data_IF_855317849737
#
_entry.id   IF_855317849737
#
_cell.length_a   1.000
_cell.length_b   1.000
_cell.length_c   1.000
_cell.angle_alpha   90.00
_cell.angle_beta   90.00
_cell.angle_gamma   90.00
#
_symmetry.space_group_name_H-M   'P 1'
#
loop_
_entity.id
_entity.type
_entity.pdbx_description
1 polymer ?
#
# COMPACT_ATOMS: atom_id res chain seq x y z
N UNK A 1 -2.87 21.41 -12.72
CA UNK A 1 -3.70 22.59 -12.14
C UNK A 1 -4.67 22.30 -11.42
N UNK A 2 -5.50 21.40 -11.58
CA UNK A 2 -6.62 21.11 -11.02
C UNK A 2 -6.38 19.62 -9.77
N UNK A 3 -5.47 19.12 -10.21
CA UNK A 3 -4.91 18.02 -9.28
C UNK A 3 -4.37 18.67 -7.82
N UNK A 4 -3.05 20.09 -8.21
CA UNK A 4 -2.75 20.57 -7.41
C UNK A 4 -3.78 21.70 -6.47
N UNK A 5 -4.68 22.03 -6.57
CA UNK A 5 -5.66 22.87 -6.15
C UNK A 5 -6.42 21.43 -5.53
N UNK A 6 -6.78 20.63 -5.31
CA UNK A 6 -7.23 19.40 -4.55
C UNK A 6 -6.47 19.03 -4.20
N UNK A 7 -4.99 19.12 -4.13
CA UNK A 7 -3.63 18.68 -3.12
C UNK A 7 -3.81 19.59 -2.23
N UNK A 8 -4.02 20.60 -2.58
CA UNK A 8 -3.42 21.99 -1.41
C UNK A 8 -4.65 22.59 -0.59
N UNK A 9 -5.60 22.43 -0.89
CA UNK A 9 -6.96 22.69 -0.91
C UNK A 9 -7.11 23.78 -1.21
N UNK A 10 -6.66 24.83 -2.55
CA UNK A 10 -6.24 26.18 -2.43
C UNK A 10 -5.61 26.04 -3.35
N UNK A 11 -6.62 27.42 -4.06
CA UNK A 11 -6.12 28.10 -5.56
C UNK A 11 -5.02 28.90 -5.72
N UNK A 12 -4.53 29.61 -4.30
CA UNK A 12 -3.21 30.62 -4.04
C UNK A 12 -2.20 29.55 -3.98
N UNK A 13 -2.15 28.48 -3.20
CA UNK A 13 -1.00 27.46 -3.15
C UNK A 13 -0.38 26.85 -4.02
N UNK A 14 -1.80 26.07 -4.93
CA UNK A 14 -1.39 25.55 -6.39
C UNK A 14 -0.88 26.65 -7.29
N UNK A 15 -1.31 28.08 -7.30
CA UNK A 15 -0.52 28.54 -7.86
C UNK A 15 0.79 29.32 -7.94
N UNK A 16 1.17 29.56 -6.47
CA UNK A 16 2.28 29.54 -6.48
C UNK A 16 3.19 28.04 -6.88
N UNK A 17 2.84 27.43 -6.45
CA UNK A 17 3.38 25.90 -7.05
C UNK A 17 3.97 26.26 -8.29
N UNK A 18 2.80 26.52 -9.03
CA UNK A 18 3.00 26.04 -10.59
C UNK A 18 3.55 27.66 -11.51
N UNK A 19 4.11 28.61 -10.63
CA UNK A 19 4.26 30.12 -10.78
C UNK A 19 3.82 30.57 -12.00
N UNK A 20 2.58 30.09 -11.12
CA UNK A 20 1.40 31.53 -12.78
C UNK A 20 0.31 32.15 -11.77
N UNK A 21 -0.45 32.70 -12.00
CA UNK A 21 -1.56 33.61 -11.26
C UNK A 21 -2.59 32.62 -10.71
N UNK A 22 -2.79 33.03 -9.50
CA UNK A 22 -4.31 32.62 -9.46
C UNK A 22 -5.66 32.38 -9.85
N UNK A 23 -5.85 33.61 -10.71
CA UNK A 23 -6.82 33.48 -11.97
C UNK A 23 -6.28 32.58 -13.39
N UNK A 24 -5.10 32.31 -13.47
CA UNK A 24 -5.00 31.66 -14.50
C UNK A 24 -5.46 30.00 -14.52
N UNK A 25 -5.22 29.76 -13.49
CA UNK A 25 -5.33 28.69 -12.80
C UNK A 25 -7.32 28.39 -12.66
N UNK A 26 -7.65 29.49 -12.28
CA UNK A 26 -9.20 29.14 -12.20
C UNK A 26 -9.82 29.18 -13.71
N UNK A 27 -9.11 30.03 -14.76
CA UNK A 27 -9.69 29.86 -15.94
C UNK A 27 -9.46 28.80 -16.48
N UNK A 28 -8.16 27.93 -16.10
CA UNK A 28 -8.03 26.43 -16.31
C UNK A 28 -8.84 25.49 -16.25
N UNK A 29 -9.44 25.49 -14.78
CA UNK A 29 -10.12 24.75 -14.21
C UNK A 29 -11.57 24.84 -14.81
N UNK A 30 -12.02 26.20 -15.07
CA UNK A 30 -13.35 26.40 -15.52
C UNK A 30 -13.35 26.05 -17.34
N UNK A 31 -12.26 26.23 -17.92
CA UNK A 31 -11.79 25.72 -19.45
C UNK A 31 -12.09 24.23 -19.25
N UNK A 32 -11.74 23.65 -18.24
CA UNK A 32 -11.21 22.16 -17.93
C UNK A 32 -12.79 21.15 -17.72
N UNK A 33 -13.76 21.92 -17.19
CA UNK A 33 -15.05 21.37 -16.60
C UNK A 33 -15.94 22.03 -17.91
N UNK A 34 -15.65 23.11 -18.64
CA UNK A 34 -16.34 22.94 -19.89
C UNK A 34 -16.20 22.12 -20.55
N UNK A 35 -14.86 21.56 -21.17
CA UNK A 35 -14.45 20.67 -22.08
C UNK A 35 -15.14 18.77 -21.72
N UNK A 36 -15.39 19.11 -20.58
CA UNK A 36 -16.08 17.80 -19.99
C UNK A 36 -17.71 18.03 -19.44
N UNK A 37 -17.78 18.59 -19.75
CA UNK A 37 -19.60 19.15 -19.59
C UNK A 37 -19.84 18.79 -18.07
N UNK A 38 -19.54 18.91 -17.34
CA UNK A 38 -19.38 18.74 -16.10
C UNK A 38 -19.28 19.57 -14.84
N UNK A 39 -19.47 20.00 -13.84
CA UNK A 39 -18.67 20.44 -12.95
C UNK A 39 -17.99 19.87 -12.44
N UNK A 40 -16.95 20.64 -11.53
CA UNK A 40 -15.57 19.26 -11.32
C UNK A 40 -15.46 19.94 -9.78
N UNK A 41 -15.74 21.01 -9.57
CA UNK A 41 -15.90 21.35 -8.05
C UNK A 41 -16.77 22.92 -7.69
N UNK A 42 -17.80 22.71 -6.28
CA UNK A 42 -18.09 23.60 -5.95
C UNK A 42 -17.92 24.89 -5.06
N UNK A 43 -17.86 26.27 -5.48
CA UNK A 43 -17.23 27.24 -4.90
C UNK A 43 -18.17 27.99 -4.09
N UNK A 44 -17.68 27.98 -2.80
CA UNK A 44 -18.08 28.81 -1.80
C UNK A 44 -17.55 30.07 -1.68
N UNK A 45 -17.67 31.46 -1.01
CA UNK A 45 -17.22 32.85 -0.82
C UNK A 45 -16.21 32.15 0.02
N UNK A 46 -15.70 31.45 0.54
CA UNK A 46 -14.34 30.80 1.00
C UNK A 46 -13.56 30.01 1.16
N UNK A 47 -14.02 29.14 0.54
CA UNK A 47 -13.50 27.65 0.22
C UNK A 47 -14.06 27.15 -0.59
N UNK A 48 -13.82 25.84 -1.38
CA UNK A 48 -14.51 24.88 -2.48
C UNK A 48 -14.65 23.68 -2.01
N UNK A 49 -15.12 22.78 -2.71
CA UNK A 49 -15.37 21.26 -2.32
C UNK A 49 -15.35 20.77 -3.64
N UNK A 50 -15.15 19.24 -3.76
CA UNK A 50 -14.97 18.77 -5.42
C UNK A 50 -16.34 17.92 -5.25
N UNK A 51 -16.85 18.01 -6.61
CA UNK A 51 -18.04 17.42 -6.92
C UNK A 51 -17.75 15.35 -7.08
N UNK A 52 -18.56 14.69 -6.92
CA UNK A 52 -18.56 13.52 -7.30
C UNK A 52 -17.36 13.23 -8.41
N UNK A 53 -17.61 13.96 -9.43
CA UNK A 53 -17.12 13.76 -10.81
C UNK A 53 -15.45 14.37 -10.90
N UNK A 54 -15.41 15.48 -9.41
CA UNK A 54 -14.39 16.17 -9.64
C UNK A 54 -13.42 15.08 -8.41
N UNK A 55 -13.82 14.37 -7.42
CA UNK A 55 -13.09 13.38 -7.27
C UNK A 55 -12.73 12.25 -7.52
N UNK A 56 -13.79 11.87 -8.54
CA UNK A 56 -12.72 11.06 -9.32
C UNK A 56 -12.11 11.26 -10.30
N UNK A 57 -11.83 12.44 -11.11
CA UNK A 57 -10.76 13.37 -11.67
C UNK A 57 -9.98 13.21 -10.88
N UNK A 58 -9.93 14.04 -9.70
CA UNK A 58 -8.62 13.87 -8.58
C UNK A 58 -8.08 12.84 -8.63
N UNK A 59 -8.98 11.76 -7.65
CA UNK A 59 -7.96 10.40 -7.49
C UNK A 59 -7.13 10.29 -8.66
N UNK A 60 -7.90 9.55 -10.20
CA UNK A 60 -7.23 8.90 -11.33
C UNK A 60 -6.58 10.13 -11.95
N UNK A 61 -6.72 11.41 -11.60
CA UNK A 61 -5.69 12.34 -12.67
C UNK A 61 -4.38 12.43 -11.62
N UNK A 62 -4.48 11.88 -9.99
CA UNK A 62 -3.33 11.96 -9.32
C UNK A 62 -2.52 10.50 -9.94
N UNK A 63 -2.99 9.40 -10.00
CA UNK A 63 -2.03 8.62 -10.33
C UNK A 63 -1.74 8.54 -12.27
N UNK A 64 -2.45 8.97 -12.59
CA UNK A 64 -1.76 9.60 -14.19
C UNK A 64 -1.27 10.20 -14.25
N UNK A 65 -0.92 11.39 -13.65
CA UNK A 65 0.30 12.45 -13.18
C UNK A 65 1.45 11.40 -13.20
N UNK A 66 1.32 10.87 -11.90
CA UNK A 66 2.49 9.86 -11.50
C UNK A 66 2.89 9.18 -12.35
N UNK A 67 2.14 8.11 -13.20
CA UNK A 67 2.61 7.33 -14.58
C UNK A 67 3.53 8.30 -15.21
N UNK A 68 3.08 9.53 -15.70
CA UNK A 68 3.61 10.56 -16.73
C UNK A 68 4.89 10.97 -15.93
N UNK A 69 5.32 10.99 -14.33
CA UNK A 69 6.29 11.57 -14.08
C UNK A 69 7.13 10.43 -14.09
N UNK A 70 6.82 9.17 -14.05
CA UNK A 70 7.92 8.19 -13.87
C UNK A 70 7.73 7.64 -15.32
N UNK A 71 7.64 7.36 -16.68
CA UNK A 71 7.53 7.71 -17.76
C UNK A 71 9.02 8.57 -18.33
N UNK A 72 8.84 9.84 -18.02
CA UNK A 72 9.87 10.60 -17.91
C UNK A 72 10.85 10.18 -17.52
N UNK A 73 11.08 10.14 -15.91
CA UNK A 73 12.54 9.98 -15.18
C UNK A 73 12.64 8.08 -15.78
N UNK A 74 12.20 7.36 -16.43
CA UNK A 74 12.08 6.22 -16.81
C UNK A 74 12.85 6.58 -18.48
N UNK A 75 12.24 7.11 -19.29
CA UNK A 75 13.36 7.78 -20.47
C UNK A 75 14.28 8.21 -20.30
N UNK A 76 14.73 9.24 -19.16
CA UNK A 76 16.18 9.88 -19.07
C UNK A 76 17.26 8.96 -18.95
N UNK A 77 16.33 7.86 -17.86
CA UNK A 77 17.27 6.55 -17.47
C UNK A 77 17.60 5.71 -18.35
N UNK A 78 17.30 5.46 -19.37
CA UNK A 78 17.08 4.83 -20.41
C UNK A 78 17.84 5.31 -21.44
N UNK A 79 17.68 6.72 -21.69
CA UNK A 79 18.80 7.92 -22.55
C UNK A 79 20.22 8.01 -21.88
N UNK A 80 20.13 7.64 -20.94
CA UNK A 80 21.36 7.75 -19.92
C UNK A 80 22.41 6.13 -19.90
N UNK A 81 21.51 5.11 -20.26
CA UNK A 81 22.15 3.91 -19.98
C UNK A 81 22.22 3.55 -18.40
N UNK A 82 21.98 4.00 -17.43
CA UNK A 82 21.55 3.86 -15.74
C UNK A 82 20.34 2.95 -15.21
N UNK A 83 20.90 1.70 -15.58
CA UNK A 83 19.72 0.60 -15.63
C UNK A 83 19.93 0.25 -14.06
N UNK A 84 20.44 0.39 -12.88
CA UNK A 84 20.88 0.50 -11.45
C UNK A 84 19.85 0.52 -10.78
N UNK A 85 18.65 0.17 -10.64
CA UNK A 85 17.44 0.63 -9.95
C UNK A 85 16.38 -0.69 -9.84
N UNK A 86 15.81 -0.53 -8.84
CA UNK A 86 14.76 -1.74 -8.31
C UNK A 86 13.66 -0.69 -7.66
N UNK A 87 12.41 -1.26 -7.67
CA UNK A 87 11.40 -0.49 -7.44
C UNK A 87 10.39 -1.71 -6.66
N UNK A 88 10.24 -1.81 -5.51
CA UNK A 88 9.78 -2.83 -4.72
C UNK A 88 8.16 -2.13 -4.18
N UNK A 89 7.09 -2.93 -4.69
CA UNK A 89 5.70 -3.01 -3.99
C UNK A 89 5.53 -3.41 -2.98
N UNK A 90 5.14 -3.43 -1.47
CA UNK A 90 4.76 -4.38 -0.88
C UNK A 90 3.44 -3.70 0.21
N UNK A 91 2.75 -4.59 0.70
CA UNK A 91 1.54 -4.71 1.47
C UNK A 91 1.66 -3.40 2.58
N UNK A 92 0.78 -2.32 2.64
CA UNK A 92 1.19 -1.40 3.92
C UNK A 92 1.06 -2.11 5.47
N UNK A 93 0.29 -3.40 5.55
CA UNK A 93 0.60 -3.64 6.61
C UNK A 93 1.49 -4.41 7.27
N UNK A 94 2.45 -5.10 6.04
CA UNK A 94 3.34 -5.75 6.09
C UNK A 94 4.58 -5.00 7.61
N UNK A 95 4.93 -5.95 8.25
CA UNK A 95 5.92 -5.54 9.45
C UNK A 95 6.96 -6.86 9.83
N UNK A 96 7.26 -7.59 8.64
CA UNK A 96 8.59 -8.25 8.46
C UNK A 96 9.93 -8.04 8.35
N UNK A 97 10.91 -8.57 9.37
CA UNK A 97 12.19 -7.85 9.82
C UNK A 97 12.64 -8.50 7.59
N UNK A 98 12.13 -9.73 7.49
CA UNK A 98 12.82 -10.80 6.22
C UNK A 98 12.83 -9.57 4.90
N UNK A 99 12.22 -8.67 4.69
CA UNK A 99 12.09 -7.59 3.50
C UNK A 99 13.63 -6.64 3.88
N UNK A 100 13.41 -6.32 5.33
CA UNK A 100 14.62 -5.44 5.38
C UNK A 100 15.93 -6.23 5.47
N UNK A 101 16.31 -7.76 5.78
CA UNK A 101 17.27 -8.09 5.38
C UNK A 101 17.72 -8.51 4.35
N UNK A 102 16.69 -8.56 3.55
CA UNK A 102 16.56 -9.06 1.78
C UNK A 102 17.32 -7.65 1.40
N UNK A 103 17.02 -6.95 1.41
CA UNK A 103 17.29 -5.02 1.12
C UNK A 103 18.60 -4.54 1.75
N UNK A 104 18.83 -4.85 2.81
CA UNK A 104 20.35 -4.95 3.11
C UNK A 104 21.46 -5.61 2.43
N UNK A 105 21.08 -7.28 2.10
CA UNK A 105 21.98 -7.50 1.32
C UNK A 105 21.93 -7.51 0.11
N UNK A 106 20.55 -7.02 -0.82
CA UNK A 106 20.64 -6.53 -1.87
C UNK A 106 21.62 -5.31 -2.04
N UNK A 107 21.70 -4.12 -1.34
CA UNK A 107 21.98 -3.45 -1.26
C UNK A 107 23.69 -3.17 -1.17
N UNK A 108 24.72 -4.34 -0.45
CA UNK A 108 25.35 -4.57 0.04
C UNK A 108 26.53 -4.77 -1.55
N UNK A 109 25.55 -6.05 -1.92
CA UNK A 109 26.11 -7.49 -2.80
C UNK A 109 25.95 -6.02 -4.39
N UNK A 110 24.88 -5.00 -4.73
CA UNK A 110 24.89 -4.20 -5.34
C UNK A 110 25.05 -2.56 -5.37
N UNK A 111 26.03 -1.90 -5.07
CA UNK A 111 26.53 -0.79 -4.48
C UNK A 111 25.85 0.39 -4.79
N UNK A 112 25.89 0.39 -6.28
CA UNK A 112 24.94 1.44 -7.31
C UNK A 112 24.10 1.40 -7.21
N UNK A 113 23.06 0.39 -7.33
CA UNK A 113 21.46 0.30 -7.25
C UNK A 113 20.81 1.48 -6.29
N UNK A 114 19.89 1.97 -6.92
CA UNK A 114 19.08 3.09 -6.40
C UNK A 114 17.43 1.85 -5.87
N UNK A 115 17.34 2.25 -4.97
CA UNK A 115 16.06 0.74 -4.43
C UNK A 115 15.35 1.79 -3.91
N UNK A 116 13.83 1.97 -4.39
CA UNK A 116 12.91 2.49 -4.12
C UNK A 116 11.32 1.93 -3.49
N UNK A 117 11.24 1.85 -1.84
CA UNK A 117 9.87 1.17 -1.64
C UNK A 117 8.57 1.51 -1.86
N UNK A 118 7.53 1.25 -2.14
CA UNK A 118 6.54 1.55 -2.38
C UNK A 118 5.25 0.79 -1.57
N UNK A 119 4.68 1.28 -0.49
CA UNK A 119 3.70 0.73 0.03
C UNK A 119 2.06 0.76 -0.28
N UNK A 120 1.12 0.11 -0.63
CA UNK A 120 0.11 -0.21 -0.70
C UNK A 120 -1.07 -1.09 -0.35
N UNK A 121 -1.95 -0.76 -0.85
CA UNK A 121 -3.00 -2.55 -0.36
C UNK A 121 -3.31 -3.30 -1.54
N UNK A 122 -3.61 -3.94 -2.20
CA UNK A 122 -3.60 -4.94 -3.14
C UNK A 122 -3.79 -4.46 -4.34
N UNK A 123 -5.27 -3.88 -4.21
CA UNK A 123 -5.21 -3.02 -5.58
C UNK A 123 -4.46 -2.07 -6.24
N UNK A 124 -3.94 -1.49 -5.34
CA UNK A 124 -2.74 -0.30 -5.88
C UNK A 124 -1.62 -0.67 -5.85
N UNK A 125 -0.90 -2.04 -5.29
CA UNK A 125 0.43 -2.94 -5.58
C UNK A 125 -0.16 -3.14 -7.37
N UNK A 126 -1.30 -3.72 -7.45
CA UNK A 126 -1.51 -4.43 -9.11
C UNK A 126 -1.40 -3.26 -9.84
N UNK A 127 -2.06 -2.28 -9.67
CA UNK A 127 -2.25 -1.43 -10.30
C UNK A 127 -0.97 -0.71 -10.62
N UNK A 128 0.07 -0.63 -9.43
CA UNK A 128 1.33 -0.44 -9.99
C UNK A 128 2.34 -0.97 -10.62
N UNK A 129 2.33 -2.29 -10.18
CA UNK A 129 2.64 -3.09 -11.48
C UNK A 129 2.26 -3.32 -13.09
N UNK A 130 0.90 -2.98 -13.01
CA UNK A 130 0.30 -3.04 -14.22
C UNK A 130 0.94 -1.52 -14.57
N UNK A 131 0.94 -0.52 -14.19
CA UNK A 131 1.55 0.80 -14.62
C UNK A 131 3.19 0.93 -15.12
N UNK A 132 4.33 -0.20 -14.70
CA UNK A 132 5.60 -0.49 -14.41
C UNK A 132 5.80 0.79 -13.61
N UNK A 133 5.23 1.11 -12.26
CA UNK A 133 5.95 1.83 -10.92
C UNK A 133 6.76 1.22 -10.28
N UNK A 134 6.47 -0.31 -10.15
CA UNK A 134 7.33 -0.94 -9.48
C UNK A 134 7.83 -2.39 -10.63
N UNK A 135 8.59 -3.14 -9.91
CA UNK A 135 9.77 -4.10 -10.54
C UNK A 135 9.29 -5.51 -10.29
N UNK A 136 8.79 -5.10 -8.85
CA UNK A 136 8.26 -6.46 -8.00
C UNK A 136 7.36 -6.17 -7.07
N UNK A 137 6.32 -6.67 -7.29
CA UNK A 137 5.51 -6.85 -5.70
C UNK A 137 5.97 -8.14 -4.80
N UNK A 138 5.40 -8.34 -3.64
CA UNK A 138 5.67 -8.49 -2.23
C UNK A 138 4.22 -8.98 -1.76
N UNK A 139 3.20 -9.49 -1.77
CA UNK A 139 2.01 -9.94 -1.62
C UNK A 139 1.37 -11.28 -1.38
N UNK A 140 0.32 -11.10 -0.52
CA UNK A 140 -0.54 -12.74 -0.26
C UNK A 140 -1.27 -12.92 -1.62
N UNK A 141 -1.95 -14.17 -1.49
CA UNK A 141 -2.62 -14.43 -2.63
C UNK A 141 -3.65 -13.17 -2.89
N UNK A 142 -4.18 -12.47 -4.06
CA UNK A 142 -5.10 -11.93 -4.26
C UNK A 142 -5.22 -12.16 -5.42
N UNK A 143 -6.65 -12.94 -6.20
CA UNK A 143 -6.85 -12.73 -7.38
C UNK A 143 -5.98 -11.76 -8.18
N UNK A 144 -4.91 -11.86 -9.39
CA UNK A 144 -4.51 -10.91 -10.23
C UNK A 144 -5.54 -11.56 -10.99
N UNK A 145 -5.82 -10.47 -12.11
CA UNK A 145 -6.42 -10.43 -13.66
C UNK A 145 -5.81 -11.46 -14.22
N UNK A 146 -5.83 -13.24 -14.53
CA UNK A 146 -5.12 -13.68 -15.25
C UNK A 146 -5.09 -13.44 -16.53
N UNK A 147 -4.42 -12.14 -17.09
CA UNK A 147 -3.60 -12.04 -18.53
C UNK A 147 -2.49 -11.89 -18.47
N UNK A 148 -1.55 -12.70 -18.70
CA UNK A 148 -0.67 -13.39 -19.01
C UNK A 148 1.09 -12.62 -18.91
N UNK A 149 0.56 -11.38 -18.29
CA UNK A 149 1.98 -10.14 -18.20
C UNK A 149 2.41 -10.38 -17.38
N UNK A 150 2.30 -11.39 -15.93
CA UNK A 150 2.72 -11.70 -15.00
C UNK A 150 3.85 -12.53 -14.57
N UNK A 151 4.95 -13.03 -13.69
CA UNK A 151 4.83 -13.88 -13.21
C UNK A 151 4.68 -14.43 -11.31
N UNK A 152 3.80 -15.02 -10.93
CA UNK A 152 4.01 -15.09 -9.67
C UNK A 152 5.03 -16.62 -9.18
N UNK A 153 5.74 -15.99 -8.44
CA UNK A 153 6.84 -17.03 -7.89
C UNK A 153 6.10 -17.29 -6.14
N UNK A 154 5.86 -18.35 -5.99
CA UNK A 154 5.62 -18.21 -4.37
C UNK A 154 6.71 -18.50 -3.94
N UNK A 155 6.74 -17.65 -2.19
CA UNK A 155 7.18 -17.27 -1.47
C UNK A 155 7.50 -18.02 -0.09
N UNK A 156 6.67 -18.41 0.33
CA UNK A 156 6.02 -19.30 2.13
C UNK A 156 4.68 -18.77 2.37
N UNK A 157 4.61 -19.56 3.35
CA UNK A 157 2.81 -19.45 4.38
C UNK A 157 4.07 -18.06 5.22
N UNK A 158 2.47 -16.96 5.11
CA UNK A 158 2.68 -16.67 6.66
C UNK A 158 1.09 -17.24 7.66
N UNK A 159 1.73 -16.75 8.81
CA UNK A 159 1.02 -16.92 10.19
C UNK A 159 0.24 -15.78 10.47
N UNK A 160 -1.55 -15.46 10.30
CA UNK A 160 -2.25 -14.04 10.69
C UNK A 160 -1.96 -14.18 12.37
N UNK A 161 -1.55 -12.89 12.60
CA UNK A 161 -1.09 -12.81 14.40
C UNK A 161 -1.94 -11.37 14.78
N UNK A 162 -2.74 -11.12 15.77
CA UNK A 162 -3.50 -10.08 16.49
C UNK A 162 -2.21 -9.83 16.89
N UNK A 163 -1.95 -8.20 16.39
CA UNK A 163 -1.46 -7.16 17.62
C UNK A 163 -2.47 -6.93 18.77
N UNK A 164 -2.48 -7.33 20.01
CA UNK A 164 -3.98 -6.90 20.46
C UNK A 164 -3.21 -6.12 22.07
N UNK A 165 -4.17 -4.85 22.92
CA UNK A 165 -3.93 -4.39 23.85
C UNK A 165 -3.33 -5.37 25.54
N UNK A 166 -2.29 -4.82 25.34
CA UNK A 166 -1.91 -6.10 26.91
C UNK A 166 -2.69 -6.61 27.89
N UNK A 167 -3.21 -7.58 28.19
CA UNK A 167 -4.46 -8.25 29.24
C UNK A 167 -5.42 -8.32 28.69
N UNK A 168 -5.71 -8.03 27.50
CA UNK A 168 -6.85 -8.01 26.40
C UNK A 168 -7.40 -9.48 26.61
N UNK A 169 -6.71 -10.29 25.95
CA UNK A 169 -6.60 -11.85 25.66
C UNK A 169 -5.92 -12.86 26.62
N UNK A 170 -6.49 -13.96 27.05
CA UNK A 170 -5.99 -15.16 28.16
C UNK A 170 -4.43 -15.15 27.05
N UNK A 171 -4.05 -16.31 28.29
CA UNK A 171 -2.38 -16.27 27.26
C UNK A 171 -2.36 -17.63 26.31
N UNK A 172 -1.98 -17.82 25.05
CA UNK A 172 -1.39 -18.19 24.41
C UNK A 172 -2.26 -17.93 22.72
N UNK A 173 -3.15 -18.72 22.33
CA UNK A 173 -4.08 -18.25 20.96
C UNK A 173 -4.98 -18.27 21.24
N UNK A 174 -5.83 -17.12 19.95
CA UNK A 174 -7.08 -16.75 20.31
C UNK A 174 -7.77 -17.31 19.29
N UNK A 175 -9.32 -17.66 19.13
CA UNK A 175 -10.10 -17.39 18.28
C UNK A 175 -10.34 -16.06 17.90
N UNK A 176 -10.64 -16.03 15.99
CA UNK A 176 -10.85 -14.73 15.40
C UNK A 176 -12.20 -14.41 16.05
N UNK A 177 -13.04 -14.88 16.04
CA UNK A 177 -14.52 -15.01 17.18
C UNK A 177 -14.34 -14.26 18.43
N UNK A 178 -13.39 -14.43 19.15
CA UNK A 178 -13.17 -14.12 20.70
C UNK A 178 -12.88 -12.56 20.47
N UNK A 179 -12.07 -12.02 19.76
CA UNK A 179 -11.87 -11.07 19.21
C UNK A 179 -12.28 -9.44 18.51
N UNK A 180 -14.21 -9.84 18.77
CA UNK A 180 -14.73 -8.99 18.05
C UNK A 180 -15.05 -7.79 18.82
N UNK A 181 -14.99 -7.65 20.03
CA UNK A 181 -15.29 -6.44 20.77
C UNK A 181 -14.58 -5.45 20.81
N UNK A 182 -13.38 -5.45 20.15
CA UNK A 182 -12.85 -3.97 19.69
C UNK A 182 -12.67 -4.23 18.12
N UNK A 183 -12.86 -2.84 17.45
CA UNK A 183 -12.49 -2.84 16.28
C UNK A 183 -11.12 -3.21 15.43
N UNK A 184 -11.41 -3.86 14.36
CA UNK A 184 -10.19 -4.26 13.75
C UNK A 184 -9.67 -3.09 12.53
N UNK A 185 -8.67 -2.51 13.10
CA UNK A 185 -8.18 -1.44 12.53
C UNK A 185 -7.30 -2.08 10.85
N UNK A 186 -7.97 -1.20 10.13
CA UNK A 186 -7.62 -1.33 8.73
C UNK A 186 -6.50 0.10 8.75
N UNK A 187 -5.21 -0.31 7.83
CA UNK A 187 -4.96 0.33 7.27
C UNK A 187 -4.11 0.70 5.86
N UNK A 188 -5.07 1.92 5.10
CA UNK A 188 -5.71 2.24 4.09
C UNK A 188 -6.11 3.76 3.86
N UNK A 189 -6.00 3.62 2.74
CA UNK A 189 -6.51 4.93 2.44
C UNK A 189 -8.17 5.16 2.24
N UNK A 190 -8.75 6.33 2.03
CA UNK A 190 -10.17 6.33 2.60
C UNK A 190 -10.74 5.82 1.67
N UNK A 191 -10.38 5.56 0.56
CA UNK A 191 -11.48 5.23 -0.71
C UNK A 191 -11.23 3.51 -0.80
N UNK A 192 -10.38 2.77 0.31
CA UNK A 192 -10.05 1.60 -0.01
C UNK A 192 -10.80 1.22 1.65
N UNK A 193 -11.47 1.50 1.81
CA UNK A 193 -11.83 0.91 3.43
C UNK A 193 -12.72 0.05 3.03
N UNK A 194 -13.69 0.38 2.05
CA UNK A 194 -14.79 -0.76 1.52
C UNK A 194 -13.96 -2.07 0.82
N UNK A 195 -13.53 -2.05 0.06
CA UNK A 195 -13.00 -3.39 -0.30
C UNK A 195 -11.80 -4.14 0.87
N UNK A 196 -10.95 -3.48 1.69
CA UNK A 196 -10.77 -3.99 2.88
C UNK A 196 -11.67 -4.41 3.88
N UNK A 197 -12.54 -4.20 3.73
CA UNK A 197 -13.63 -4.47 5.23
C UNK A 197 -14.20 -6.08 4.32
N UNK A 198 -14.62 -5.91 3.23
CA UNK A 198 -15.22 -6.67 2.10
C UNK A 198 -13.84 -7.97 1.98
N UNK A 199 -13.01 -7.54 1.88
CA UNK A 199 -11.61 -8.85 2.18
C UNK A 199 -11.73 -9.35 3.50
N UNK A 200 -11.82 -8.81 4.70
CA UNK A 200 -11.72 -9.75 5.79
C UNK A 200 -12.55 -9.91 6.24
N UNK A 201 -14.28 -9.55 5.91
CA UNK A 201 -15.39 -10.71 5.85
C UNK A 201 -15.43 -12.01 5.08
N UNK A 202 -15.02 -11.79 3.58
CA UNK A 202 -14.57 -13.02 2.69
C UNK A 202 -13.75 -13.67 3.42
N UNK A 203 -12.33 -13.23 3.03
CA UNK A 203 -11.64 -14.07 3.45
C UNK A 203 -11.26 -14.94 4.92
N UNK A 204 -11.60 -13.93 5.78
CA UNK A 204 -11.38 -14.45 6.97
C UNK A 204 -12.65 -14.85 7.98
N UNK A 205 -13.85 -13.98 7.27
CA UNK A 205 -14.57 -14.35 8.47
C UNK A 205 -15.16 -13.30 9.96
N UNK A 206 -14.51 -12.25 9.10
CA UNK A 206 -14.15 -11.37 10.41
C UNK A 206 -15.63 -10.40 10.61
N UNK A 207 -16.98 -10.85 11.49
CA UNK A 207 -18.21 -9.87 11.53
C UNK A 207 -17.80 -8.72 12.83
N UNK A 208 -17.14 -8.33 12.97
CA UNK A 208 -16.51 -7.35 13.86
C UNK A 208 -17.12 -5.84 13.56
N UNK A 209 -16.80 -4.89 13.51
CA UNK A 209 -16.80 -3.36 13.60
C UNK A 209 -14.64 -3.00 12.90
N UNK A 210 -14.91 -2.53 12.25
CA UNK A 210 -13.53 -1.70 11.51
C UNK A 210 -13.40 -0.10 12.01
N UNK A 211 -12.06 0.12 12.37
CA UNK A 211 -11.49 1.14 12.28
C UNK A 211 -10.44 1.43 11.56
N UNK A 212 -10.56 2.74 10.37
CA UNK A 212 -9.53 2.72 9.50
C UNK A 212 -8.31 4.18 10.18
N UNK A 213 -7.19 3.75 9.86
CA UNK A 213 -6.00 4.50 9.46
C UNK A 213 -5.28 4.16 8.59
N UNK A 214 -4.71 5.47 8.80
CA UNK A 214 -3.08 5.80 7.42
C UNK A 214 -1.65 4.92 7.05
N UNK A 215 -1.66 4.76 8.39
CA UNK A 215 -0.33 3.97 8.76
C UNK A 215 0.13 2.97 9.46
N UNK A 216 0.73 2.19 9.84
CA UNK A 216 1.25 0.75 10.96
C UNK A 216 1.56 1.64 12.23
N UNK A 217 2.08 2.70 11.88
CA UNK A 217 2.51 3.08 13.48
C UNK A 217 1.36 3.82 14.30
N UNK A 218 0.47 4.62 13.57
CA UNK A 218 -1.04 5.54 13.79
C UNK A 218 -2.21 3.91 14.41
N UNK A 219 -1.93 2.45 13.87
CA UNK A 219 -2.59 1.59 14.13
C UNK A 219 -2.42 0.69 15.20
N UNK A 220 -0.77 0.81 15.86
CA UNK A 220 -0.08 0.73 16.76
C UNK A 220 -0.29 1.57 18.25
N UNK A 221 -0.44 2.65 18.11
CA UNK A 221 -0.82 3.61 18.47
C UNK A 221 -2.52 3.23 19.53
N UNK A 222 -3.22 3.35 18.93
CA UNK A 222 -4.80 2.44 19.07
C UNK A 222 -4.70 1.39 19.38
N UNK A 223 -4.17 0.26 19.27
CA UNK A 223 -3.89 -1.25 19.85
C UNK A 223 -3.11 -0.46 21.42
N UNK A 224 -2.03 -0.24 21.32
CA UNK A 224 -1.93 0.03 22.69
C UNK A 224 -2.51 0.59 23.69
N UNK A 225 -3.29 1.83 22.97
CA UNK A 225 -4.63 2.39 23.46
C UNK A 225 -6.07 1.91 23.82
N UNK A 226 -5.82 0.64 23.50
CA UNK A 226 -6.86 -0.05 24.04
C UNK A 226 -8.66 -0.02 22.66
N UNK A 227 -7.84 1.25 21.73
CA UNK A 227 -9.25 1.25 20.70
C UNK A 227 -8.84 0.11 20.07
N UNK A 228 -8.47 -0.69 19.43
CA UNK A 228 -8.56 -1.71 18.87
C UNK A 228 -7.67 -3.02 18.66
N UNK A 229 -7.77 -3.58 17.68
CA UNK A 229 -6.92 -5.41 17.18
C UNK A 229 -6.56 -4.82 15.75
N UNK A 230 -5.24 -5.18 15.92
CA UNK A 230 -4.35 -5.31 14.33
C UNK A 230 -4.08 -6.57 14.09
N UNK A 231 -4.40 -6.85 12.88
CA UNK A 231 -4.08 -8.03 12.23
C UNK A 231 -2.40 -8.21 11.06
N UNK A 232 -1.74 -8.50 11.61
CA UNK A 232 -0.16 -8.74 11.01
C UNK A 232 0.13 -10.25 10.32
N UNK A 233 0.87 -10.07 9.19
CA UNK A 233 0.98 -11.76 9.06
C UNK A 233 2.81 -11.77 9.04
N UNK A 234 3.05 -12.92 9.80
CA UNK A 234 4.42 -13.41 10.61
C UNK A 234 4.80 -14.09 9.55
N UNK A 235 5.86 -13.84 8.99
CA UNK A 235 6.94 -14.66 8.71
C UNK A 235 7.49 -15.55 10.08
N UNK A 236 8.17 -16.19 9.92
CA UNK A 236 9.23 -17.09 10.91
C UNK A 236 9.71 -16.19 11.86
N UNK A 237 9.47 -15.22 12.11
CA UNK A 237 10.29 -14.28 12.56
C UNK A 237 9.30 -12.76 12.91
N UNK A 238 8.94 -12.32 14.09
CA UNK A 238 8.00 -11.16 14.40
C UNK A 238 9.34 -10.39 14.78
N UNK A 239 9.41 -8.77 14.58
CA UNK A 239 10.37 -7.55 15.06
C UNK A 239 9.44 -7.57 17.01
N UNK A 240 10.75 -6.79 17.94
CA UNK A 240 10.66 -7.24 19.02
C UNK A 240 9.27 -6.56 19.65
N UNK A 241 9.34 -6.49 21.15
CA UNK A 241 8.32 -6.18 21.75
C UNK A 241 7.67 -5.02 21.44
N UNK A 242 6.57 -4.48 21.63
CA UNK A 242 6.12 -3.48 21.39
C UNK A 242 5.24 -3.16 22.22
N UNK A 243 5.78 -2.00 23.31
CA UNK A 243 5.08 -1.48 24.76
C UNK A 243 4.07 -1.09 24.59
N UNK A 244 3.34 -2.16 25.45
CA UNK A 244 1.88 -1.98 25.44
C UNK A 244 0.60 -3.00 24.65
N UNK A 245 1.46 -3.45 23.99
CA UNK A 245 0.50 -5.00 22.74
C UNK A 245 1.02 -5.95 22.93
N UNK A 246 0.28 -6.91 22.92
CA UNK A 246 0.88 -8.40 22.45
C UNK A 246 0.25 -8.87 21.67
N UNK A 247 1.04 -9.94 21.21
CA UNK A 247 1.00 -10.86 19.65
C UNK A 247 0.32 -12.14 20.28
N UNK A 248 -0.78 -12.15 19.20
CA UNK A 248 -1.48 -13.29 19.27
C UNK A 248 -1.82 -14.42 18.35
N UNK A 249 -1.34 -15.41 18.28
CA UNK A 249 -1.88 -16.51 17.20
C UNK A 249 -3.34 -16.85 16.90
N UNK A 250 -3.57 -16.51 15.67
CA UNK A 250 -5.13 -16.23 15.51
C UNK A 250 -5.35 -17.71 14.68
N UNK A 251 -6.33 -18.50 15.68
CA UNK A 251 -7.23 -19.70 15.43
C UNK A 251 -8.42 -19.34 14.24
N UNK A 252 -9.12 -19.79 13.35
CA UNK A 252 -10.05 -20.37 12.95
C UNK A 252 -10.39 -21.66 12.84
N UNK A 253 -11.53 -21.83 14.16
CA UNK A 253 -11.91 -23.12 14.15
C UNK A 253 -11.17 -24.41 14.67
N UNK A 254 -9.86 -24.21 15.66
CA UNK A 254 -8.71 -24.70 15.98
C UNK A 254 -7.36 -24.52 15.19
N UNK A 255 -7.44 -23.99 13.99
CA UNK A 255 -6.42 -24.17 13.01
C UNK A 255 -5.45 -22.87 13.20
N UNK A 256 -4.32 -22.23 13.22
CA UNK A 256 -3.93 -21.21 12.50
C UNK A 256 -4.47 -20.14 11.30
N UNK A 257 -4.33 -19.90 11.52
CA UNK A 257 -5.11 -18.60 9.92
C UNK A 257 -3.59 -18.55 9.24
N UNK A 258 -3.67 -19.20 8.35
CA UNK A 258 -2.00 -18.78 7.19
C UNK A 258 -2.82 -18.74 5.92
N UNK A 259 -1.92 -17.24 5.27
CA UNK A 259 -1.93 -16.89 3.75
C UNK A 259 -0.17 -17.14 2.88
N UNK A 260 -0.96 -17.70 1.81
CA UNK A 260 0.28 -18.05 0.54
C UNK A 260 1.06 -16.39 0.60
N UNK A 261 2.20 -16.10 0.07
CA UNK A 261 2.31 -14.73 -0.02
C UNK A 261 3.53 -15.54 -1.61
N UNK A 262 2.98 -14.40 -2.67
CA UNK A 262 3.97 -14.36 -3.54
C UNK A 262 4.68 -13.37 -3.71
N UNK A 263 6.28 -13.54 -4.78
CA UNK A 263 6.63 -12.12 -5.63
C UNK A 263 5.61 -12.27 -6.83
N UNK A 264 5.35 -10.98 -7.61
CA UNK A 264 4.55 -10.90 -8.69
C UNK A 264 5.92 -10.14 -9.66
N UNK A 265 6.29 -10.06 -10.47
CA UNK A 265 6.99 -9.67 -11.52
C UNK A 265 6.80 -9.61 -13.04
N UNK A 266 6.59 -8.31 -13.72
CA UNK A 266 6.21 -8.17 -14.76
C UNK A 266 6.92 -8.75 -15.59
N UNK A 267 6.56 -9.58 -16.51
CA UNK A 267 6.65 -10.21 -18.15
C UNK A 267 7.07 -9.53 -18.93
N UNK A 268 6.60 -8.34 -19.04
CA UNK A 268 6.77 -7.17 -20.05
C UNK A 268 8.01 -5.89 -19.98
N UNK A 269 8.63 -5.75 -18.80
CA UNK A 269 9.60 -5.50 -18.48
C UNK A 269 10.34 -5.67 -17.70
N UNK A 270 11.04 -6.68 -17.98
CA UNK A 270 12.25 -8.01 -16.90
C UNK A 270 13.13 -6.89 -16.44
N UNK A 271 13.07 -7.46 -14.37
CA UNK A 271 14.37 -6.26 -14.35
C UNK A 271 14.94 -6.84 -13.31
N UNK A 272 16.49 -7.49 -13.92
CA UNK A 272 17.93 -8.54 -13.51
C UNK A 272 17.68 -7.97 -11.82
N UNK A 273 17.67 -6.51 -11.24
CA UNK A 273 17.90 -7.09 -9.82
C UNK A 273 16.23 -7.23 -8.76
N UNK A 274 15.03 -7.49 -9.91
CA UNK A 274 14.08 -7.75 -9.27
C UNK A 274 14.50 -9.24 -8.91
N UNK A 275 14.48 -9.96 -10.08
CA UNK A 275 15.35 -11.51 -9.71
C UNK A 275 16.13 -11.74 -8.64
N UNK A 276 17.45 -10.60 -8.89
CA UNK A 276 18.41 -11.02 -7.83
C UNK A 276 17.61 -10.56 -6.37
N UNK A 277 16.93 -9.77 -6.28
CA UNK A 277 16.22 -9.61 -4.99
C UNK A 277 15.16 -10.64 -4.38
N UNK A 278 14.61 -11.02 -5.17
CA UNK A 278 13.11 -12.35 -5.10
C UNK A 278 14.66 -14.03 -4.56
N UNK A 279 15.20 -13.98 -4.98
CA UNK A 279 16.30 -15.24 -4.95
C UNK A 279 17.47 -14.73 -3.27
N UNK A 280 17.22 -13.54 -3.28
CA UNK A 280 17.88 -12.87 -1.47
C UNK A 280 17.26 -13.21 -0.74
N UNK A 281 15.60 -12.37 -1.11
CA UNK A 281 14.82 -13.18 0.30
C UNK A 281 14.24 -14.24 0.55
N UNK A 282 14.36 -15.00 -0.61
CA UNK A 282 14.22 -16.93 -0.33
C UNK A 282 15.39 -16.66 0.56
N UNK A 283 17.10 -16.80 0.24
CA UNK A 283 17.88 -17.07 1.05
C UNK A 283 17.59 -16.98 2.63
N UNK A 284 16.72 -15.33 2.92
CA UNK A 284 16.94 -15.21 3.99
C UNK A 284 16.00 -15.81 4.60
N UNK A 285 14.58 -15.89 3.96
CA UNK A 285 13.89 -16.81 4.62
C UNK A 285 14.08 -18.52 4.91
N UNK A 286 15.40 -18.85 4.23
CA UNK A 286 15.78 -20.29 4.48
C UNK A 286 16.38 -20.30 5.94
N UNK A 287 17.45 -18.91 6.11
CA UNK A 287 18.59 -19.03 6.98
C UNK A 287 17.80 -19.11 8.40
N UNK A 288 16.48 -18.53 8.99
CA UNK A 288 15.31 -18.14 9.75
C UNK A 288 14.48 -19.33 9.86
#
# INVERSE_FOLDING_TARGET
YFIAVGEHNSFTQAAYEHYVSQSAISQQIKSLEASLGVPLMIREKRSFHLTPAGEYLYRNGKQLMTRVKNLQDETVRVGKNERKYLRIGYLNRYSGIALQQALMRTTKRYRDLDVRMYSGSHSELNQMLDDNLVDIIFNDYWQIKSDNDYVAYSISKATVIAEVPKGYTPEGSVELKELLDLPLILVCHDDQRLDEEENYRKSMGFMGSFLQVKNLEEARFLVGAGQGILLVDRFKYLVDTIPGIERKCILNNGKPIEKDYYFYVSSQNPNTYAEAFKDIFLQVLDEF
#
